data_IF_819650146527
#
_entry.id   IF_819650146527
#
_cell.length_a   1.000
_cell.length_b   1.000
_cell.length_c   1.000
_cell.angle_alpha   90.00
_cell.angle_beta   90.00
_cell.angle_gamma   90.00
#
_symmetry.space_group_name_H-M   'P 1'
#
loop_
_entity.id
_entity.type
_entity.pdbx_description
1 polymer ?
#
# COMPACT_ATOMS: atom_id res chain seq x y z
N UNK A 1 -14.73 6.28 -5.20
CA UNK A 1 -16.40 6.32 -5.07
C UNK A 1 -17.37 6.93 -4.71
N UNK A 2 -16.89 8.17 -4.11
CA UNK A 2 -18.03 9.39 -4.05
C UNK A 2 -18.83 9.66 -5.40
N UNK A 3 -17.58 9.57 -6.98
CA UNK A 3 -18.37 10.11 -8.02
C UNK A 3 -19.00 9.15 -8.76
N UNK A 4 -18.90 7.78 -8.20
CA UNK A 4 -19.32 6.81 -8.86
C UNK A 4 -20.54 5.96 -8.53
N UNK A 5 -21.38 6.83 -7.00
CA UNK A 5 -22.16 6.15 -6.42
C UNK A 5 -22.42 7.33 -5.09
N UNK A 6 -22.75 8.72 -5.77
CA UNK A 6 -22.88 9.83 -4.80
C UNK A 6 -24.04 9.36 -3.51
N UNK A 7 -25.13 8.51 -3.85
CA UNK A 7 -25.83 8.59 -2.94
C UNK A 7 -26.13 7.36 -2.23
N UNK A 8 -24.88 6.67 -1.80
CA UNK A 8 -25.07 5.14 -1.87
C UNK A 8 -23.64 5.11 -0.60
N UNK A 9 -23.65 4.90 0.43
CA UNK A 9 -22.89 4.94 1.48
C UNK A 9 -21.89 3.47 1.82
N UNK A 10 -22.83 2.51 1.33
CA UNK A 10 -22.70 0.67 1.01
C UNK A 10 -21.53 0.39 0.30
N UNK A 11 -21.96 1.32 -1.01
CA UNK A 11 -21.62 1.07 -2.29
C UNK A 11 -20.23 1.45 -1.95
N UNK A 12 -20.30 2.67 -1.82
CA UNK A 12 -18.55 3.67 -1.56
C UNK A 12 -17.71 2.85 -0.81
N UNK A 13 -18.33 2.53 0.23
CA UNK A 13 -17.41 1.54 1.38
C UNK A 13 -17.01 0.54 0.45
N UNK A 14 -17.80 -0.37 0.24
CA UNK A 14 -17.51 -1.60 -0.70
C UNK A 14 -15.67 -0.96 -2.19
N UNK A 15 -16.32 -0.45 -2.72
CA UNK A 15 -15.75 0.47 -3.76
C UNK A 15 -14.00 0.53 -3.37
N UNK A 16 -13.99 1.20 -2.10
CA UNK A 16 -13.18 1.89 -1.59
C UNK A 16 -12.04 0.71 -0.82
N UNK A 17 -13.06 -0.76 -0.50
CA UNK A 17 -12.30 -1.62 -0.23
C UNK A 17 -12.08 -2.41 -1.40
N UNK A 18 -12.44 -2.77 -1.98
CA UNK A 18 -12.19 -3.58 -3.10
C UNK A 18 -10.98 -3.06 -4.08
N UNK A 19 -10.76 -1.63 -4.54
CA UNK A 19 -9.87 -1.00 -5.29
C UNK A 19 -8.88 -1.04 -4.04
N UNK A 20 -8.23 -0.83 -2.70
CA UNK A 20 -7.35 -0.49 -2.32
C UNK A 20 -6.80 -2.34 -2.31
N UNK A 21 -8.12 -3.34 -2.17
CA UNK A 21 -6.96 -4.74 -1.60
C UNK A 21 -6.68 -5.00 -3.40
N UNK A 22 -7.60 -4.87 -3.78
CA UNK A 22 -6.88 -5.51 -4.84
C UNK A 22 -5.90 -5.01 -5.57
N UNK A 23 -6.22 -3.66 -5.53
CA UNK A 23 -4.36 -2.84 -5.69
C UNK A 23 -3.02 -3.05 -5.55
N UNK A 24 -3.29 -3.49 -3.82
CA UNK A 24 -2.21 -4.22 -2.80
C UNK A 24 -1.77 -6.02 -3.50
N UNK A 25 -3.04 -6.48 -3.60
CA UNK A 25 -2.84 -7.75 -4.07
C UNK A 25 -2.39 -8.00 -5.63
N UNK A 26 -2.36 -7.68 -6.67
CA UNK A 26 -1.74 -7.27 -7.94
C UNK A 26 0.13 -7.04 -7.72
N UNK A 27 -0.04 -5.62 -6.92
CA UNK A 27 1.27 -4.75 -6.18
C UNK A 27 2.09 -6.12 -6.03
N UNK A 28 1.29 -7.35 -4.68
CA UNK A 28 1.70 -8.34 -3.85
C UNK A 28 2.22 -9.50 -4.98
N UNK A 29 1.72 -10.19 -5.91
CA UNK A 29 1.62 -10.86 -6.82
C UNK A 29 3.00 -10.26 -7.90
N UNK A 30 2.71 -9.02 -8.52
CA UNK A 30 3.48 -8.70 -9.05
C UNK A 30 5.49 -8.71 -8.74
N UNK A 31 5.23 -7.98 -7.64
CA UNK A 31 6.70 -7.77 -6.96
C UNK A 31 7.11 -8.84 -5.50
N UNK A 32 6.64 -10.01 -5.44
CA UNK A 32 6.65 -11.13 -4.36
C UNK A 32 7.95 -11.59 -5.20
N UNK A 33 8.21 -11.99 -6.20
CA UNK A 33 9.34 -12.68 -6.60
C UNK A 33 10.91 -11.69 -6.60
N UNK A 34 10.53 -10.83 -6.51
CA UNK A 34 11.37 -9.43 -6.84
C UNK A 34 12.16 -9.27 -4.63
N UNK A 35 11.03 -9.03 -4.05
CA UNK A 35 11.75 -8.72 -2.83
C UNK A 35 10.51 -8.96 -1.40
N UNK A 36 9.96 -10.63 -1.58
CA UNK A 36 8.86 -11.00 -0.27
C UNK A 36 7.89 -10.36 -0.83
N UNK A 37 7.67 -9.25 -1.35
CA UNK A 37 6.28 -8.28 -1.33
C UNK A 37 5.70 -7.80 0.14
N UNK A 38 6.30 -7.28 1.19
CA UNK A 38 6.00 -6.71 2.21
C UNK A 38 5.34 -5.90 2.15
N UNK A 39 5.62 -4.63 1.56
CA UNK A 39 4.34 -3.89 1.51
C UNK A 39 3.73 -3.17 2.73
N UNK A 40 4.30 -3.67 4.01
CA UNK A 40 3.75 -2.94 5.43
C UNK A 40 4.95 -3.58 6.15
N UNK A 41 4.97 -2.49 7.27
CA UNK A 41 5.57 -2.17 8.34
C UNK A 41 5.73 -3.40 9.66
N UNK A 42 4.26 -3.55 9.48
CA UNK A 42 3.84 -4.69 10.12
C UNK A 42 4.57 -5.95 10.13
N UNK A 43 4.21 -6.45 8.53
CA UNK A 43 4.31 -8.10 8.18
C UNK A 43 6.30 -7.74 8.01
N UNK A 44 6.73 -6.72 7.70
CA UNK A 44 7.88 -5.96 7.43
C UNK A 44 8.59 -6.49 9.21
N UNK A 45 8.23 -5.93 10.09
CA UNK A 45 8.19 -6.37 11.94
C UNK A 45 8.10 -7.66 12.08
N UNK A 46 7.58 -8.08 11.23
CA UNK A 46 7.01 -9.91 11.98
C UNK A 46 8.27 -10.92 11.27
N UNK A 47 8.45 -10.36 9.94
CA UNK A 47 9.20 -11.26 9.18
C UNK A 47 10.67 -11.25 9.53
N UNK A 48 10.80 -10.04 10.32
CA UNK A 48 11.92 -9.85 11.50
C UNK A 48 12.25 -10.19 12.58
N UNK A 49 11.26 -10.36 13.43
CA UNK A 49 10.88 -10.96 14.56
C UNK A 49 11.36 -12.47 14.92
N UNK A 50 10.76 -12.98 13.44
CA UNK A 50 10.67 -14.20 13.14
C UNK A 50 12.37 -14.67 12.63
N UNK A 51 13.15 -13.69 12.80
CA UNK A 51 14.56 -14.05 11.76
C UNK A 51 14.76 -14.20 10.27
N UNK A 52 13.48 -14.21 9.59
CA UNK A 52 13.65 -14.39 8.22
C UNK A 52 14.80 -13.13 7.11
N UNK A 53 14.30 -11.87 8.12
CA UNK A 53 15.62 -11.00 7.36
C UNK A 53 16.30 -9.92 8.65
N UNK A 54 17.28 -9.68 8.07
CA UNK A 54 18.48 -8.67 8.99
C UNK A 54 17.51 -7.23 9.38
N UNK A 55 18.36 -6.75 10.27
CA UNK A 55 17.67 -5.27 10.58
C UNK A 55 17.79 -4.41 9.87
N UNK A 56 18.92 -4.70 9.06
CA UNK A 56 19.45 -3.27 7.92
C UNK A 56 18.23 -3.58 6.98
N UNK A 57 18.07 -4.38 6.27
CA UNK A 57 16.86 -5.06 5.84
C UNK A 57 15.61 -4.52 6.49
N UNK A 58 14.88 -4.91 7.29
CA UNK A 58 14.08 -4.50 7.49
C UNK A 58 13.87 -2.52 7.98
N UNK A 59 14.86 -2.05 8.19
CA UNK A 59 14.78 -0.85 8.15
C UNK A 59 14.62 -0.68 7.06
N UNK A 60 15.63 -0.52 6.02
CA UNK A 60 15.52 -0.24 4.63
C UNK A 60 14.35 -0.38 4.24
N UNK A 61 13.62 -1.44 4.16
CA UNK A 61 12.20 -2.01 4.03
C UNK A 61 11.15 -1.13 4.93
N UNK A 62 10.97 -0.94 5.85
CA UNK A 62 10.26 0.11 6.32
C UNK A 62 10.33 1.67 5.92
N UNK A 63 11.87 2.35 5.53
CA UNK A 63 11.76 3.91 4.99
C UNK A 63 11.00 3.79 3.37
N UNK A 64 11.73 2.84 2.75
CA UNK A 64 10.83 1.93 1.33
C UNK A 64 9.26 2.69 1.31
N UNK A 65 9.00 2.01 2.32
CA UNK A 65 7.37 1.67 2.39
C UNK A 65 6.61 2.97 2.41
N UNK A 66 6.88 3.83 4.00
CA UNK A 66 6.55 5.17 4.44
C UNK A 66 7.08 6.24 3.13
N UNK A 67 8.28 6.26 2.77
CA UNK A 67 8.28 6.97 1.46
C UNK A 67 7.78 7.27 0.57
N UNK A 68 7.51 5.59 0.02
CA UNK A 68 6.77 5.30 -1.34
C UNK A 68 4.95 5.29 -0.88
N UNK A 69 4.70 5.32 -0.04
CA UNK A 69 3.30 5.76 0.64
C UNK A 69 3.28 7.39 0.65
N UNK A 70 4.00 8.01 1.06
CA UNK A 70 3.94 9.44 1.20
C UNK A 70 3.72 9.94 -0.31
N UNK A 71 5.10 9.71 -1.14
CA UNK A 71 5.34 9.89 -2.54
C UNK A 71 4.09 9.55 -3.62
N UNK A 72 3.75 8.23 -3.20
CA UNK A 72 2.37 7.86 -3.72
C UNK A 72 1.26 8.63 -3.74
N UNK A 73 0.44 8.82 -2.51
CA UNK A 73 -0.24 10.04 -1.96
C UNK A 73 0.01 11.42 -2.58
N UNK A 74 0.80 11.86 -3.13
CA UNK A 74 1.20 13.38 -3.28
C UNK A 74 0.74 13.00 -5.09
N UNK A 75 1.52 12.02 -5.77
CA UNK A 75 1.11 11.65 -7.16
C UNK A 75 -0.19 11.39 -7.71
N UNK A 76 -0.92 10.38 -6.84
CA UNK A 76 -2.13 10.28 -6.57
C UNK A 76 -3.11 12.21 -6.83
N UNK A 77 -2.95 13.02 -5.50
CA UNK A 77 -3.24 14.07 -5.24
C UNK A 77 -3.42 14.80 -6.20
N UNK A 78 -1.96 15.14 -7.24
CA UNK A 78 -1.36 15.53 -8.21
C UNK A 78 -2.57 15.40 -9.48
N UNK A 79 -2.39 14.21 -9.33
CA UNK A 79 -3.36 13.35 -10.74
C UNK A 79 -4.47 13.71 -10.78
N UNK A 80 -5.20 13.98 -9.95
CA UNK A 80 -6.96 14.48 -9.75
C UNK A 80 -6.95 16.17 -9.47
N UNK A 81 -5.87 16.51 -9.70
CA UNK A 81 -5.75 17.99 -9.22
C UNK A 81 -6.22 18.40 -8.04
N UNK A 82 -5.74 17.24 -6.86
CA UNK A 82 -5.69 17.92 -5.62
C UNK A 82 -4.69 18.33 -4.66
N UNK A 83 -4.61 19.01 -3.61
CA UNK A 83 -3.20 19.35 -3.04
C UNK A 83 -2.32 18.24 -2.53
N UNK A 84 -1.03 18.13 -2.46
CA UNK A 84 -0.14 17.46 -2.21
C UNK A 84 0.25 17.51 -0.64
#
# INVERSE_FOLDING_TARGET
>A
AQRLSPDDLGLQLLQNSLATGAGLAALIAVFEPVSGAHFNPVVTLIDWFGGAIRSATATAYIAAQILGAGLGCMIANLMFDLDA
#
